data_IF_476454454985
#
_entry.id   IF_476454454985
#
_cell.length_a   1.000
_cell.length_b   1.000
_cell.length_c   1.000
_cell.angle_alpha   90.00
_cell.angle_beta   90.00
_cell.angle_gamma   90.00
#
_symmetry.space_group_name_H-M   'P 1'
#
loop_
_entity.id
_entity.type
_entity.pdbx_description
1 polymer ?
#
# COMPACT_ATOMS: atom_id res chain seq x y z
N UNK A 1 -17.41 18.36 -26.86
CA UNK A 1 -17.03 18.44 -25.34
C UNK A 1 -16.92 19.71 -25.27
N UNK A 2 -17.20 20.09 -24.29
CA UNK A 2 -17.87 21.37 -23.66
C UNK A 2 -16.51 21.48 -22.50
N UNK A 3 -15.83 22.88 -22.85
CA UNK A 3 -14.50 23.17 -21.95
C UNK A 3 -14.42 22.63 -20.77
N UNK A 4 -15.63 22.24 -20.06
CA UNK A 4 -15.57 21.96 -18.67
C UNK A 4 -15.41 21.07 -18.45
N UNK A 5 -16.15 19.53 -19.52
CA UNK A 5 -16.03 18.38 -19.60
C UNK A 5 -13.68 18.12 -20.08
N UNK A 6 -13.40 18.94 -20.70
CA UNK A 6 -11.84 19.03 -20.73
C UNK A 6 -11.06 19.17 -19.53
N UNK A 7 -11.27 20.36 -18.89
CA UNK A 7 -10.47 20.67 -17.54
C UNK A 7 -11.05 19.43 -16.70
N UNK A 8 -12.26 18.26 -16.63
CA UNK A 8 -12.54 17.27 -15.77
C UNK A 8 -11.61 15.86 -16.17
N UNK A 9 -11.29 16.05 -17.63
CA UNK A 9 -10.70 14.95 -17.62
C UNK A 9 -9.02 15.36 -17.36
N UNK A 10 -8.90 16.98 -18.02
CA UNK A 10 -7.09 17.01 -17.48
C UNK A 10 -6.88 16.41 -15.73
N UNK A 11 -7.64 16.96 -14.88
CA UNK A 11 -7.35 17.03 -13.60
C UNK A 11 -7.27 15.31 -12.90
N UNK A 12 -8.63 14.60 -13.84
CA UNK A 12 -8.30 12.97 -13.86
C UNK A 12 -7.25 12.47 -14.24
N UNK A 13 -6.50 12.62 -15.17
CA UNK A 13 -5.38 11.62 -15.76
C UNK A 13 -4.85 12.31 -14.76
N UNK A 14 -4.23 14.02 -14.32
CA UNK A 14 -3.31 13.93 -13.02
C UNK A 14 -3.50 13.35 -12.11
N UNK A 15 -4.77 12.52 -11.99
CA UNK A 15 -5.00 11.92 -10.48
C UNK A 15 -4.70 10.74 -10.74
N UNK A 16 -4.68 9.82 -11.88
CA UNK A 16 -4.22 8.52 -12.08
C UNK A 16 -2.86 8.65 -12.42
N UNK A 17 -2.08 9.37 -12.64
CA UNK A 17 -0.56 9.73 -12.86
C UNK A 17 0.01 9.71 -11.34
N UNK A 18 -0.79 10.44 -10.60
CA UNK A 18 -0.39 10.58 -9.24
C UNK A 18 -0.74 9.41 -8.62
N UNK A 19 -1.71 8.85 -8.47
CA UNK A 19 -2.21 7.49 -7.49
C UNK A 19 -0.66 6.45 -7.97
N UNK A 20 -0.90 6.39 -9.37
CA UNK A 20 0.15 5.23 -9.76
C UNK A 20 1.75 5.85 -9.07
N UNK A 21 2.42 7.01 -8.79
CA UNK A 21 3.63 7.49 -8.00
C UNK A 21 3.70 7.30 -6.61
N UNK A 22 2.15 7.30 -5.92
CA UNK A 22 2.15 7.38 -4.58
C UNK A 22 2.25 5.74 -4.63
N UNK A 23 2.02 5.38 -5.24
CA UNK A 23 1.34 3.28 -5.20
C UNK A 23 2.83 3.22 -4.88
N UNK A 24 4.08 3.32 -6.11
CA UNK A 24 5.66 2.81 -6.00
C UNK A 24 6.06 3.53 -4.87
N UNK A 25 5.66 4.57 -3.89
CA UNK A 25 6.26 5.57 -3.19
C UNK A 25 5.73 4.86 -1.42
N UNK A 26 4.71 3.88 -1.79
CA UNK A 26 4.06 2.88 -0.99
C UNK A 26 3.29 4.36 0.01
N UNK A 27 2.90 5.23 -0.23
CA UNK A 27 2.30 6.28 0.15
C UNK A 27 0.41 6.70 0.75
N UNK A 28 0.17 5.28 0.66
CA UNK A 28 -1.17 4.60 1.21
C UNK A 28 -2.29 5.78 0.92
N UNK A 29 -2.17 6.09 2.70
CA UNK A 29 -2.70 7.46 3.25
C UNK A 29 -2.59 8.88 2.49
N UNK A 30 -2.07 9.11 1.17
CA UNK A 30 -2.43 9.90 0.45
C UNK A 30 -3.07 9.77 -1.14
N UNK A 31 -3.04 8.27 -1.13
CA UNK A 31 -3.68 7.81 -2.24
C UNK A 31 -5.28 7.64 -2.06
N UNK A 32 -5.79 7.35 -0.60
CA UNK A 32 -6.80 7.91 -0.40
C UNK A 32 -7.42 8.85 -0.39
N UNK A 33 -6.80 9.66 -0.01
CA UNK A 33 -7.36 11.29 -0.19
C UNK A 33 -7.47 11.60 -1.97
N UNK A 34 -6.77 11.14 -2.37
CA UNK A 34 -6.78 11.25 -3.98
C UNK A 34 -7.88 10.56 -4.79
N UNK A 35 -7.94 9.89 -4.36
CA UNK A 35 -9.28 8.52 -4.59
C UNK A 35 -10.81 9.09 -4.34
N UNK A 36 -10.37 9.76 -2.91
CA UNK A 36 -12.10 10.41 -2.65
C UNK A 36 -12.21 11.95 -3.63
N UNK A 37 -11.13 12.71 -4.32
CA UNK A 37 -11.32 13.03 -5.08
C UNK A 37 -11.40 13.22 -6.58
N UNK A 38 -11.00 11.61 -6.77
CA UNK A 38 -11.37 11.60 -8.18
C UNK A 38 -12.57 11.10 -8.19
N UNK A 39 -13.18 10.45 -6.66
CA UNK A 39 -14.79 10.10 -6.92
C UNK A 39 -15.76 11.49 -6.95
N UNK A 40 -15.13 12.31 -6.27
CA UNK A 40 -16.06 13.96 -6.73
C UNK A 40 -15.68 14.71 -7.71
N UNK A 41 -14.94 13.75 -9.14
CA UNK A 41 -14.36 14.25 -9.99
C UNK A 41 -15.42 13.48 -11.27
N UNK A 42 -15.20 11.98 -10.95
CA UNK A 42 -16.59 11.69 -11.93
C UNK A 42 -17.58 11.40 -11.68
N UNK A 43 -17.79 11.86 -10.28
CA UNK A 43 -19.64 12.58 -10.20
C UNK A 43 -20.06 13.67 -10.60
N UNK A 44 -19.05 14.58 -11.47
CA UNK A 44 -19.23 15.60 -12.23
C UNK A 44 -19.57 15.87 -13.19
N UNK A 45 -18.88 14.07 -14.09
CA UNK A 45 -19.32 14.19 -15.54
C UNK A 45 -20.72 13.87 -15.37
N UNK A 46 -21.41 14.23 -16.79
CA UNK A 46 -22.57 14.46 -17.35
C UNK A 46 -22.41 12.56 -18.15
N UNK A 47 -21.07 12.67 -18.78
CA UNK A 47 -20.72 11.14 -19.62
C UNK A 47 -19.44 11.20 -19.70
N UNK A 48 -18.67 9.99 -19.34
CA UNK A 48 -17.54 9.78 -19.52
C UNK A 48 -17.43 9.75 -20.48
N UNK A 49 -15.93 9.73 -21.30
CA UNK A 49 -15.72 8.77 -22.19
C UNK A 49 -15.64 7.74 -22.22
N UNK A 50 -15.99 6.56 -22.69
CA UNK A 50 -15.69 4.50 -22.64
C UNK A 50 -14.07 4.23 -22.14
N UNK A 51 -13.73 5.26 -23.53
CA UNK A 51 -11.91 4.53 -23.51
C UNK A 51 -11.29 5.41 -22.43
N UNK A 52 -11.61 6.46 -21.53
CA UNK A 52 -11.01 6.69 -20.46
C UNK A 52 -11.78 5.91 -19.33
N UNK A 53 -13.18 5.33 -19.30
CA UNK A 53 -13.49 4.65 -17.89
C UNK A 53 -13.05 3.30 -18.10
N UNK A 54 -12.58 2.79 -19.21
CA UNK A 54 -11.98 1.24 -19.52
C UNK A 54 -10.32 1.79 -19.12
N UNK A 55 -9.60 2.41 -19.37
CA UNK A 55 -8.54 3.00 -19.07
C UNK A 55 -8.26 2.93 -17.36
N UNK A 56 -8.86 3.88 -16.62
CA UNK A 56 -9.53 3.93 -14.85
C UNK A 56 -9.80 2.09 -14.10
N UNK A 57 -10.49 1.80 -15.30
CA UNK A 57 -10.80 0.92 -14.53
C UNK A 57 -9.33 -0.46 -14.85
N UNK A 58 -8.65 -0.58 -15.64
CA UNK A 58 -7.36 -1.27 -16.10
C UNK A 58 -6.74 -0.90 -15.16
N UNK A 59 -6.34 0.51 -14.64
CA UNK A 59 -5.02 1.09 -13.91
C UNK A 59 -5.91 0.63 -12.10
N UNK A 60 -7.18 0.88 -12.20
CA UNK A 60 -7.40 0.22 -10.89
C UNK A 60 -7.22 -1.33 -10.39
N UNK A 61 -7.54 -2.51 -11.43
CA UNK A 61 -6.84 -3.30 -11.03
C UNK A 61 -5.60 -3.55 -11.10
N UNK A 62 -4.71 -3.20 -11.65
CA UNK A 62 -3.34 -3.19 -11.93
C UNK A 62 -2.94 -2.71 -10.24
N UNK A 63 -3.60 -1.63 -10.31
CA UNK A 63 -2.89 -1.38 -8.62
C UNK A 63 -3.68 -2.07 -7.59
N UNK A 64 -4.69 -2.89 -7.58
CA UNK A 64 -5.28 -3.59 -6.76
C UNK A 64 -4.44 -4.95 -6.88
N UNK A 65 -3.73 -5.40 -7.98
CA UNK A 65 -2.80 -6.56 -7.74
C UNK A 65 -1.66 -5.77 -7.23
N UNK A 66 -1.16 -5.24 -7.83
CA UNK A 66 0.36 -4.75 -6.73
C UNK A 66 0.60 -4.55 -5.11
N UNK A 67 -0.71 -3.69 -5.09
CA UNK A 67 -1.30 -3.42 -2.98
C UNK A 67 -1.25 -5.32 -2.81
N UNK A 68 -1.91 -5.94 -3.57
CA UNK A 68 -2.35 -7.38 -2.77
C UNK A 68 -0.79 -7.76 -2.47
N UNK A 69 0.05 -8.25 -3.25
CA UNK A 69 1.38 -8.58 -3.76
C UNK A 69 2.73 -7.57 -2.62
N UNK A 70 2.56 -6.49 -2.01
CA UNK A 70 3.40 -5.90 -1.49
C UNK A 70 2.26 -6.24 -0.27
N UNK A 71 1.41 -6.78 0.64
CA UNK A 71 0.45 -6.89 1.48
C UNK A 71 0.95 -8.23 2.17
N UNK A 72 1.24 -9.52 0.73
CA UNK A 72 1.77 -10.45 1.07
C UNK A 72 3.06 -10.66 1.24
N UNK A 73 3.91 -9.73 1.03
CA UNK A 73 5.58 -9.59 1.68
C UNK A 73 5.49 -8.73 2.72
N UNK A 74 4.53 -7.91 3.33
CA UNK A 74 4.81 -7.45 4.74
C UNK A 74 4.02 -8.14 5.29
N UNK A 75 3.47 -9.29 5.50
CA UNK A 75 2.80 -10.51 6.30
C UNK A 75 3.99 -11.61 6.48
N UNK A 76 4.73 -11.66 5.10
CA UNK A 76 5.52 -12.55 5.60
C UNK A 76 6.86 -11.77 6.25
N UNK A 77 6.89 -10.84 5.72
CA UNK A 77 7.93 -10.24 6.97
C UNK A 77 7.69 -10.09 8.28
N UNK A 78 6.64 -9.72 8.77
CA UNK A 78 6.07 -9.76 10.01
C UNK A 78 5.87 -10.96 11.00
N UNK A 79 5.75 -11.73 9.93
CA UNK A 79 5.80 -13.16 10.24
C UNK A 79 7.53 -13.68 10.55
N UNK A 80 8.16 -13.46 9.50
CA UNK A 80 9.61 -13.48 10.36
C UNK A 80 10.30 -12.87 11.46
N UNK A 81 9.71 -11.75 11.54
CA UNK A 81 10.46 -10.67 12.27
C UNK A 81 9.85 -11.02 13.93
N UNK A 82 8.18 -11.38 13.88
CA UNK A 82 7.91 -12.20 15.20
C UNK A 82 8.58 -13.43 15.67
N UNK A 83 9.55 -14.10 14.45
CA UNK A 83 10.25 -15.70 14.59
C UNK A 83 11.48 -15.18 15.02
N UNK A 84 12.15 -14.19 14.63
CA UNK A 84 13.28 -13.61 14.97
C UNK A 84 13.08 -13.28 16.77
N UNK A 85 12.34 -12.74 16.81
CA UNK A 85 12.07 -12.03 18.00
C UNK A 85 11.87 -13.02 19.11
N UNK A 86 11.25 -14.26 18.95
CA UNK A 86 11.11 -15.07 19.39
C UNK A 86 12.21 -15.79 20.00
N UNK A 87 13.06 -15.99 18.87
CA UNK A 87 14.34 -16.86 19.11
C UNK A 87 15.17 -16.30 19.54
N UNK A 88 15.66 -14.60 19.54
CA UNK A 88 16.28 -13.94 20.44
C UNK A 88 15.45 -13.99 22.04
N UNK A 89 14.59 -13.84 22.44
CA UNK A 89 13.92 -14.50 23.76
C UNK A 89 14.26 -15.16 24.12
N UNK A 90 13.92 -16.93 23.33
CA UNK A 90 14.93 -17.74 23.85
C UNK A 90 15.99 -18.05 24.13
N UNK A 91 16.71 -17.33 23.03
CA UNK A 91 18.63 -17.13 23.36
C UNK A 91 18.82 -16.64 24.57
N UNK A 92 18.31 -15.80 24.62
CA UNK A 92 18.40 -14.76 25.83
C UNK A 92 18.18 -15.19 27.35
N UNK A 93 17.05 -16.49 27.28
CA UNK A 93 16.94 -17.23 28.57
C UNK A 93 17.73 -17.80 28.23
N UNK A 94 17.86 -18.81 27.52
CA UNK A 94 18.96 -20.20 27.78
C UNK A 94 20.28 -19.62 28.58
N UNK A 95 21.09 -18.70 27.86
CA UNK A 95 22.10 -17.64 28.46
C UNK A 95 22.11 -17.26 29.39
N UNK A 96 21.09 -16.83 30.50
CA UNK A 96 20.28 -16.55 31.72
C UNK A 96 20.84 -17.69 32.65
N UNK A 97 20.17 -19.17 32.27
CA UNK A 97 19.76 -19.86 32.72
C UNK A 97 21.78 -20.60 32.80
N UNK A 98 22.60 -20.82 31.64
CA UNK A 98 23.09 -21.11 32.09
C UNK A 98 24.76 -20.41 32.76
N UNK A 99 24.20 -18.99 32.51
CA UNK A 99 25.24 -18.24 33.76
C UNK A 99 25.04 -18.69 35.09
N UNK A 100 23.56 -18.85 35.33
CA UNK A 100 23.22 -18.83 36.76
C UNK A 100 23.47 -20.34 36.97
N UNK A 101 23.91 -21.52 36.14
CA UNK A 101 24.62 -22.82 36.71
C UNK A 101 25.89 -22.32 36.67
N UNK A 102 26.39 -21.82 35.95
CA UNK A 102 27.63 -21.53 36.09
C UNK A 102 28.25 -21.18 37.84
N UNK A 103 27.60 -19.83 38.24
CA UNK A 103 27.57 -19.24 39.61
C UNK A 103 27.78 -20.35 40.67
N UNK A 104 26.91 -21.17 40.83
CA UNK A 104 26.56 -22.12 41.31
C UNK A 104 27.37 -23.32 41.48
N UNK A 105 28.29 -23.00 40.60
CA UNK A 105 29.40 -24.29 40.56
C UNK A 105 31.10 -23.75 40.86
N UNK A 106 30.83 -22.96 41.41
CA UNK A 106 32.14 -21.59 41.29
C UNK A 106 31.67 -21.09 42.85
#
# INVERSE_FOLDING_TARGET
>A
MQAFDEQLVKRLLEIEEQLDQLLEEERFEEMSTLLDERKLILEKFTDIPVELAKKIFQADQNRMEKIKHLMEQISQQAKQSKQGQTGLNAYKSLLEQTTNKLDKLT
#
